data_IF_316708086354
#
_entry.id   IF_316708086354
#
_cell.length_a   1.000
_cell.length_b   1.000
_cell.length_c   1.000
_cell.angle_alpha   90.00
_cell.angle_beta   90.00
_cell.angle_gamma   90.00
#
_symmetry.space_group_name_H-M   'P 1'
#
loop_
_entity.id
_entity.type
_entity.pdbx_description
1 polymer ?
#
# COMPACT_ATOMS: atom_id res chain seq x y z
N UNK A 1 2.50 -5.64 -15.64
CA UNK A 1 1.47 -5.63 -14.94
C UNK A 1 1.52 -7.39 -15.15
N UNK A 2 2.31 -8.29 -14.10
CA UNK A 2 2.13 -9.49 -14.30
C UNK A 2 1.57 -10.59 -13.56
N UNK A 3 0.18 -10.61 -13.27
CA UNK A 3 -0.38 -11.46 -12.22
C UNK A 3 -1.97 -10.88 -12.33
N UNK A 4 -2.62 -11.74 -12.41
CA UNK A 4 -4.63 -11.62 -11.69
C UNK A 4 -4.99 -11.47 -10.93
N UNK A 5 -5.82 -10.83 -10.74
CA UNK A 5 -6.61 -10.92 -9.00
C UNK A 5 -6.51 -12.36 -8.31
N UNK A 6 -6.51 -13.35 -9.23
CA UNK A 6 -6.14 -15.02 -8.44
C UNK A 6 -5.52 -15.54 -8.18
N UNK A 7 -4.49 -15.04 -8.62
CA UNK A 7 -3.19 -15.16 -8.44
C UNK A 7 -2.24 -14.68 -7.48
N UNK A 8 -3.17 -13.13 -6.75
CA UNK A 8 -2.77 -12.89 -6.30
C UNK A 8 -3.46 -13.43 -4.54
N UNK A 9 -4.91 -13.61 -4.69
CA UNK A 9 -5.38 -14.23 -3.68
C UNK A 9 -4.86 -15.66 -3.92
N UNK A 10 -3.59 -16.57 -4.16
CA UNK A 10 -3.34 -17.56 -3.66
C UNK A 10 -1.99 -17.06 -2.93
N UNK A 11 -1.53 -16.20 -2.75
CA UNK A 11 -0.02 -15.65 -1.57
C UNK A 11 -0.53 -15.68 -0.58
N UNK A 12 0.25 -16.14 0.06
CA UNK A 12 0.39 -15.96 1.88
C UNK A 12 1.47 -15.81 2.21
N UNK A 13 2.62 -15.61 1.52
CA UNK A 13 3.56 -14.37 2.16
C UNK A 13 3.93 -13.45 1.76
N UNK A 14 4.32 -12.36 2.82
CA UNK A 14 4.86 -10.93 2.26
C UNK A 14 5.28 -11.08 1.46
N UNK A 15 7.00 -11.73 1.31
CA UNK A 15 7.83 -11.43 0.12
C UNK A 15 6.93 -11.62 -1.24
N UNK A 16 5.98 -12.96 -1.24
CA UNK A 16 5.17 -13.11 -2.33
C UNK A 16 4.78 -12.03 -3.00
N UNK A 17 3.83 -11.63 -2.31
CA UNK A 17 3.12 -10.16 -2.58
C UNK A 17 3.87 -8.64 -3.02
N UNK A 18 5.52 -8.99 -2.62
CA UNK A 18 6.13 -7.56 -2.99
C UNK A 18 6.78 -8.24 -4.07
N UNK A 19 7.03 -9.94 -4.79
CA UNK A 19 7.43 -9.93 -6.07
C UNK A 19 6.38 -9.98 -7.03
N UNK A 20 5.13 -10.20 -6.53
CA UNK A 20 4.21 -9.71 -7.30
C UNK A 20 3.59 -8.80 -8.26
N UNK A 21 4.53 -7.79 -7.16
CA UNK A 21 3.58 -6.07 -7.56
C UNK A 21 4.99 -5.76 -7.80
N UNK A 22 6.20 -6.55 -8.07
CA UNK A 22 7.68 -6.03 -8.36
C UNK A 22 8.03 -4.86 -7.60
N UNK A 23 7.46 -4.73 -6.32
CA UNK A 23 8.52 -3.69 -5.66
C UNK A 23 9.49 -4.21 -4.90
N UNK A 24 10.25 -2.97 -4.58
CA UNK A 24 11.65 -3.08 -3.95
C UNK A 24 11.71 -3.02 -2.69
N UNK A 25 11.65 -4.69 -1.84
CA UNK A 25 11.91 -4.70 -0.76
C UNK A 25 13.87 -4.91 -0.13
N UNK A 26 13.39 -4.74 1.44
CA UNK A 26 14.73 -5.57 2.07
C UNK A 26 14.03 -6.78 2.59
N UNK A 27 14.96 -7.82 2.41
CA UNK A 27 14.24 -9.68 2.50
C UNK A 27 14.14 -9.20 4.18
N UNK A 28 15.92 -8.75 4.93
CA UNK A 28 15.66 -9.32 6.49
C UNK A 28 14.49 -8.31 6.69
N UNK A 29 14.21 -7.16 6.68
CA UNK A 29 13.20 -6.62 7.25
C UNK A 29 12.22 -6.87 6.95
N UNK A 30 11.55 -7.22 5.81
CA UNK A 30 10.09 -8.03 5.62
C UNK A 30 10.53 -9.26 6.11
N UNK A 31 11.53 -10.45 6.37
CA UNK A 31 11.05 -11.22 7.40
C UNK A 31 10.93 -11.49 9.04
N UNK A 32 11.19 -10.04 9.15
CA UNK A 32 11.44 -9.76 10.76
C UNK A 32 10.08 -9.15 11.30
N UNK A 33 9.52 -8.24 9.93
CA UNK A 33 8.37 -7.76 10.35
C UNK A 33 6.99 -8.06 9.48
N UNK A 34 6.85 -9.52 8.89
CA UNK A 34 6.59 -10.04 8.27
C UNK A 34 5.13 -10.15 8.66
N UNK A 35 4.33 -10.66 9.90
CA UNK A 35 3.23 -10.57 9.97
C UNK A 35 2.55 -9.03 10.56
N UNK A 36 3.48 -8.25 10.94
CA UNK A 36 3.11 -6.97 11.16
C UNK A 36 2.44 -6.39 10.20
N UNK A 37 3.52 -6.24 9.02
CA UNK A 37 3.24 -5.86 7.49
C UNK A 37 1.81 -6.46 6.91
N UNK A 38 1.70 -7.93 6.95
CA UNK A 38 0.74 -8.52 6.59
C UNK A 38 -0.49 -8.00 7.26
N UNK A 39 -0.37 -8.42 8.28
CA UNK A 39 -1.70 -7.38 9.26
C UNK A 39 -2.31 -6.09 8.84
N UNK A 40 -1.06 -5.14 8.73
CA UNK A 40 -1.60 -3.74 7.92
C UNK A 40 -1.62 -4.48 6.96
N UNK A 41 -1.34 -4.55 5.98
CA UNK A 41 -1.70 -4.81 4.26
C UNK A 41 -3.42 -5.08 4.57
N UNK A 42 -3.49 -6.22 5.63
CA UNK A 42 -5.07 -6.39 5.38
C UNK A 42 -6.00 -5.41 5.96
N UNK A 43 -5.35 -4.88 6.90
CA UNK A 43 -6.37 -3.57 7.43
C UNK A 43 -6.91 -2.44 6.18
N UNK A 44 -5.86 -2.22 5.21
CA UNK A 44 -5.71 -1.38 3.92
C UNK A 44 -6.78 -1.84 2.94
N UNK A 45 -6.63 -3.40 2.82
CA UNK A 45 -7.66 -4.21 1.81
C UNK A 45 -9.37 -3.94 2.29
N UNK A 46 -9.15 -4.20 3.68
CA UNK A 46 -10.94 -3.85 4.31
C UNK A 46 -10.98 -2.37 4.13
N UNK A 47 -10.32 -1.32 4.35
CA UNK A 47 -10.37 -0.32 3.75
C UNK A 47 -10.67 0.07 2.36
N UNK A 48 -9.91 -0.32 1.69
CA UNK A 48 -9.81 0.12 0.16
C UNK A 48 -11.07 -0.66 -0.38
N UNK A 49 -12.00 -2.14 0.28
CA UNK A 49 -13.24 -2.92 -0.35
C UNK A 49 -14.21 -2.06 0.48
N UNK A 50 -14.36 -1.63 1.28
CA UNK A 50 -15.33 -0.27 1.96
C UNK A 50 -15.37 0.91 1.20
N UNK A 51 -14.27 1.44 0.51
CA UNK A 51 -14.30 3.11 -0.21
C UNK A 51 -14.66 2.46 -1.62
N UNK A 52 -14.28 1.29 -2.28
CA UNK A 52 -14.59 1.33 -3.55
C UNK A 52 -14.74 -0.33 -3.79
N UNK A 53 -16.12 -0.80 -3.43
CA UNK A 53 -16.70 -2.01 -3.45
C UNK A 53 -16.67 -2.36 -5.17
N UNK A 54 -16.52 -1.42 -6.11
CA UNK A 54 -16.94 -1.69 -7.52
C UNK A 54 -16.03 -1.60 -8.51
N UNK A 55 -14.78 -1.74 -8.20
CA UNK A 55 -13.42 -1.30 -8.42
C UNK A 55 -13.41 -2.74 -9.11
N UNK A 56 -12.64 -2.99 -10.54
CA UNK A 56 -12.40 -3.47 -11.64
C UNK A 56 -11.40 -4.47 -11.20
N UNK A 57 -11.00 -5.68 -11.20
CA UNK A 57 -9.85 -6.14 -10.50
C UNK A 57 -8.49 -6.11 -11.23
N UNK A 58 -7.97 -5.03 -12.01
CA UNK A 58 -6.91 -4.31 -12.08
C UNK A 58 -6.81 -3.04 -11.55
N UNK A 59 -7.81 -2.31 -11.03
CA UNK A 59 -8.18 -1.30 -10.03
C UNK A 59 -7.57 -1.66 -8.76
N UNK A 60 -8.44 -2.77 -8.37
CA UNK A 60 -8.53 -4.06 -7.01
C UNK A 60 -6.78 -4.08 -6.77
N UNK A 61 -6.04 -4.46 -7.61
CA UNK A 61 -4.63 -4.59 -7.79
C UNK A 61 -3.45 -3.33 -7.73
N UNK A 62 -4.41 -2.31 -8.20
CA UNK A 62 -3.45 -1.60 -8.33
C UNK A 62 -3.22 -0.50 -6.93
N UNK A 63 -4.73 -0.85 -6.36
CA UNK A 63 -4.71 -0.27 -4.64
C UNK A 63 -4.38 -1.18 -3.78
N UNK A 64 -4.24 -2.94 -3.96
CA UNK A 64 -3.92 -3.22 -3.10
C UNK A 64 -1.73 -3.19 -2.92
N UNK A 65 -1.46 -2.99 -4.24
CA UNK A 65 -0.09 -2.27 -4.30
C UNK A 65 -0.29 -1.35 -3.43
N UNK A 66 -0.40 -0.46 -3.29
CA UNK A 66 -0.33 0.75 -2.83
C UNK A 66 -0.42 0.57 -1.79
N UNK A 67 -1.35 0.00 -1.46
CA UNK A 67 -1.68 -0.32 0.40
C UNK A 67 -0.12 -1.33 0.51
N UNK A 68 0.10 -2.54 0.46
CA UNK A 68 1.11 -2.67 0.69
C UNK A 68 2.72 -2.00 0.79
N UNK A 69 2.46 -0.88 -0.28
CA UNK A 69 3.75 -0.21 0.04
C UNK A 69 3.61 0.45 0.90
N UNK A 70 2.47 1.32 1.23
CA UNK A 70 2.10 2.14 2.71
C UNK A 70 2.50 1.17 3.53
N UNK A 71 1.71 -0.41 4.06
CA UNK A 71 2.00 -0.43 5.14
C UNK A 71 3.62 -0.80 5.44
N UNK A 72 4.38 -1.59 4.49
CA UNK A 72 5.38 -1.44 4.69
C UNK A 72 6.70 -0.07 4.73
N UNK A 73 5.67 1.07 4.43
CA UNK A 73 6.79 2.52 4.58
C UNK A 73 6.60 2.59 5.76
N UNK A 74 5.17 2.64 6.92
CA UNK A 74 5.17 3.15 7.91
C UNK A 74 5.73 2.18 8.70
N UNK A 75 6.57 0.99 8.55
CA UNK A 75 7.04 0.20 9.42
C UNK A 75 8.84 0.77 9.31
N UNK A 76 8.97 1.13 7.98
CA UNK A 76 10.22 1.69 7.87
C UNK A 76 10.61 2.93 8.73
N UNK A 77 9.14 3.80 8.45
CA UNK A 77 9.50 5.26 9.13
C UNK A 77 9.19 5.15 10.55
N UNK A 78 8.84 3.89 11.22
CA UNK A 78 8.68 3.91 13.05
C UNK A 78 10.06 3.71 13.21
N UNK A 79 11.01 2.96 12.16
CA UNK A 79 12.25 2.19 12.55
C UNK A 79 13.14 3.60 13.04
N UNK A 80 14.13 4.36 13.24
CA UNK A 80 15.15 5.48 13.45
C UNK A 80 16.53 4.93 12.53
N UNK A 81 16.44 3.66 11.97
CA UNK A 81 17.29 3.39 11.48
C UNK A 81 17.13 3.64 9.56
N UNK A 82 17.51 4.78 9.34
CA UNK A 82 17.74 4.94 8.13
C UNK A 82 16.53 5.25 7.15
N UNK A 83 16.07 6.60 6.92
CA UNK A 83 15.24 7.40 5.90
C UNK A 83 15.50 7.22 5.10
N UNK A 84 15.51 6.46 3.92
CA UNK A 84 16.18 6.72 2.42
C UNK A 84 15.51 5.54 1.49
N UNK A 85 14.33 5.35 2.27
CA UNK A 85 13.69 4.35 1.68
C UNK A 85 12.04 4.76 0.44
N UNK A 86 12.48 5.82 -0.05
CA UNK A 86 11.44 6.01 -1.23
C UNK A 86 10.17 7.61 -1.02
N UNK A 87 10.99 8.33 -1.70
CA UNK A 87 9.86 8.99 -2.13
C UNK A 87 9.44 8.78 -3.64
N UNK A 88 8.19 7.44 -3.66
CA UNK A 88 7.89 7.42 -5.01
C UNK A 88 6.73 6.31 -4.66
N UNK A 89 5.69 6.68 -4.84
CA UNK A 89 4.85 7.50 -5.86
C UNK A 89 3.35 8.22 -5.17
N UNK A 90 2.80 9.18 -4.85
CA UNK A 90 1.61 9.55 -4.26
C UNK A 90 1.27 10.79 -5.05
N UNK A 91 1.47 10.49 -6.72
CA UNK A 91 0.53 11.27 -7.94
C UNK A 91 -0.11 10.58 -8.08
N UNK A 92 -1.25 10.86 -7.06
CA UNK A 92 -2.88 10.76 -7.78
C UNK A 92 -3.65 12.09 -7.44
N UNK A 93 -3.40 13.62 -8.05
CA UNK A 93 -4.27 14.56 -7.24
C UNK A 93 -5.49 14.45 -7.12
N UNK A 94 -5.89 14.05 -6.06
CA UNK A 94 -7.00 14.04 -4.69
C UNK A 94 -7.39 15.39 -5.04
N UNK A 95 -8.16 15.49 -5.91
CA UNK A 95 -9.26 17.29 -6.02
C UNK A 95 -8.90 17.97 -4.96
N UNK A 96 -7.82 18.79 -5.07
CA UNK A 96 -8.22 19.79 -3.80
C UNK A 96 -9.33 20.69 -4.00
N UNK A 97 -10.23 20.09 -3.03
CA UNK A 97 -11.19 21.33 -2.69
C UNK A 97 -10.63 22.60 -2.06
N UNK A 98 -10.69 23.03 -3.26
CA UNK A 98 -10.40 24.84 -2.61
C UNK A 98 -11.65 25.04 -1.81
N UNK A 99 -11.19 25.02 -0.07
CA UNK A 99 -12.21 25.63 0.79
C UNK A 99 -11.72 27.10 0.30
N UNK A 100 -12.74 27.68 -0.13
CA UNK A 100 -12.98 29.10 -0.33
C UNK A 100 -13.33 29.60 1.20
N UNK A 101 -12.36 30.03 2.04
CA UNK A 101 -12.35 31.23 2.94
C UNK A 101 -13.13 30.60 3.93
N UNK A 102 -12.19 31.01 5.30
CA UNK A 102 -12.43 31.10 6.34
C UNK A 102 -12.69 32.56 6.78
N UNK A 103 -13.90 33.31 7.68
CA UNK A 103 -13.12 34.77 8.18
C UNK A 103 -13.98 35.73 7.70
N UNK A 104 -15.33 36.22 8.38
CA UNK A 104 -15.84 36.42 9.60
C UNK A 104 -15.37 38.13 9.33
N UNK A 105 -16.29 39.58 9.00
CA UNK A 105 -16.62 40.68 10.05
C UNK A 105 -18.23 40.27 9.61
#
# INVERSE_FOLDING_TARGET
MTGTIQEFNKLADAEEYFIFFQLPYDQQFVNINRLHILKKFSQYMQEIDNTSPNLSDTEKLTQYSLALQKAYEVFIESTPHEQKLFKVFNDKPKNVVTLTEITSD
#
